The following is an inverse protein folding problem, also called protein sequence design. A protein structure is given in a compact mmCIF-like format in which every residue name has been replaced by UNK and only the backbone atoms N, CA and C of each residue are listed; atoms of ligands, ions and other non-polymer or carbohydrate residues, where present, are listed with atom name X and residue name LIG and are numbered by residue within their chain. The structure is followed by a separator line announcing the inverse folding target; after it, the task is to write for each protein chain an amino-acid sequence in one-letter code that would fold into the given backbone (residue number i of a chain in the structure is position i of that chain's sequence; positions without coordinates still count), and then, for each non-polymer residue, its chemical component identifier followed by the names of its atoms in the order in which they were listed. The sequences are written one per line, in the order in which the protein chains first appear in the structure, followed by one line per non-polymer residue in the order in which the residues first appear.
data_IF_510562202811
#
_entry.id   IF_510562202811
#
_cell.length_a   1.000
_cell.length_b   1.000
_cell.length_c   1.000
_cell.angle_alpha   90.00
_cell.angle_beta   90.00
_cell.angle_gamma   90.00
#
_symmetry.space_group_name_H-M   'P 1'
#
loop_
_entity.id
_entity.type
_entity.pdbx_description
1 polymer ?
#
# COMPACT_ATOMS: atom_id res chain seq x y z
N UNK A 1 16.86 -6.93 -0.66
CA UNK A 1 16.65 -7.28 -2.60
C UNK A 1 16.35 -8.57 -2.71
N UNK A 2 15.83 -10.03 -1.96
CA UNK A 2 16.01 -11.04 -2.76
C UNK A 2 14.28 -11.30 -3.05
N UNK A 3 13.21 -10.74 -2.58
CA UNK A 3 11.74 -10.65 -2.65
C UNK A 3 11.75 -10.02 -3.92
N UNK A 4 12.23 -8.70 -4.10
CA UNK A 4 11.59 -7.86 -5.20
C UNK A 4 12.63 -8.32 -6.83
N UNK A 5 14.00 -9.01 -6.61
CA UNK A 5 14.30 -9.11 -7.63
C UNK A 5 14.67 -10.99 -7.77
N UNK A 6 13.99 -11.36 -7.16
CA UNK A 6 14.30 -12.89 -7.19
C UNK A 6 12.35 -13.77 -7.18
N UNK A 7 12.03 -13.45 -6.20
CA UNK A 7 10.35 -13.89 -5.74
C UNK A 7 9.30 -12.84 -6.59
N UNK A 8 9.46 -11.69 -6.93
CA UNK A 8 8.37 -11.15 -7.53
C UNK A 8 8.53 -11.57 -8.90
N UNK A 9 9.64 -11.83 -10.23
CA UNK A 9 9.37 -12.24 -11.76
C UNK A 9 8.82 -13.77 -11.07
N UNK A 10 9.07 -14.51 -10.47
CA UNK A 10 8.58 -15.98 -10.21
C UNK A 10 7.10 -16.39 -10.23
N UNK A 11 6.91 -15.08 -9.17
CA UNK A 11 5.09 -15.29 -8.92
C UNK A 11 4.36 -14.91 -10.01
N UNK A 12 5.03 -13.67 -10.40
CA UNK A 12 4.53 -13.32 -12.07
C UNK A 12 4.15 -14.04 -12.98
N UNK A 13 5.33 -14.69 -13.44
CA UNK A 13 5.25 -15.84 -14.40
C UNK A 13 4.52 -17.03 -13.85
N UNK A 14 3.94 -17.59 -12.80
CA UNK A 14 3.08 -17.95 -12.23
C UNK A 14 1.63 -17.76 -12.40
N UNK A 15 1.36 -16.47 -12.10
CA UNK A 15 -0.13 -15.91 -12.15
C UNK A 15 -0.40 -15.75 -13.77
N UNK A 16 0.37 -15.55 -14.78
CA UNK A 16 0.42 -15.61 -16.30
C UNK A 16 0.09 -16.79 -16.59
N UNK A 17 0.35 -17.75 -15.78
CA UNK A 17 0.45 -19.19 -16.55
C UNK A 17 -0.44 -19.87 -15.93
N UNK A 18 -1.01 -19.75 -14.88
CA UNK A 18 -2.72 -19.82 -14.09
C UNK A 18 -3.39 -18.85 -14.75
N UNK A 19 -3.66 -18.05 -14.71
CA UNK A 19 -4.36 -17.08 -15.81
C UNK A 19 -4.70 -17.77 -17.24
N UNK A 20 -3.56 -18.38 -17.98
CA UNK A 20 -3.73 -18.76 -18.84
C UNK A 20 -4.56 -20.29 -19.03
N UNK A 21 -4.83 -21.14 -18.04
CA UNK A 21 -4.72 -22.65 -17.45
C UNK A 21 -6.31 -22.42 -17.09
N UNK A 22 -6.51 -21.50 -16.53
CA UNK A 22 -7.65 -21.53 -15.73
C UNK A 22 -8.72 -20.63 -16.29
N UNK A 23 -9.17 -19.50 -17.02
CA UNK A 23 -9.52 -18.91 -17.58
C UNK A 23 -9.50 -18.74 -18.92
N UNK A 24 -10.55 -19.17 -19.65
CA UNK A 24 -10.79 -18.77 -20.65
C UNK A 24 -10.65 -16.78 -21.63
N UNK A 25 -10.58 -17.03 -23.26
CA UNK A 25 -10.04 -15.65 -22.94
C UNK A 25 -10.61 -14.42 -22.78
N UNK A 26 -12.07 -14.81 -22.76
CA UNK A 26 -13.11 -13.86 -22.42
C UNK A 26 -13.27 -13.45 -20.65
N UNK A 27 -12.99 -14.59 -19.94
CA UNK A 27 -13.05 -14.44 -18.56
C UNK A 27 -11.68 -13.72 -17.97
N UNK A 28 -10.19 -13.69 -18.63
CA UNK A 28 -8.96 -13.23 -18.48
C UNK A 28 -9.44 -11.74 -18.33
N UNK A 29 -10.95 -11.12 -19.41
CA UNK A 29 -10.60 -10.17 -18.89
C UNK A 29 -11.81 -9.41 -17.97
N UNK A 30 -12.21 -10.53 -17.27
CA UNK A 30 -12.89 -9.88 -16.30
C UNK A 30 -12.04 -10.56 -15.06
N UNK A 31 -11.60 -11.65 -14.67
CA UNK A 31 -11.32 -11.70 -13.73
C UNK A 31 -9.54 -12.41 -13.46
N UNK A 32 -8.37 -11.69 -12.82
CA UNK A 32 -7.40 -11.78 -12.24
C UNK A 32 -7.31 -12.74 -11.53
N UNK A 33 -6.02 -13.62 -11.95
CA UNK A 33 -5.18 -14.14 -10.74
C UNK A 33 -3.85 -13.40 -9.79
N UNK A 34 -3.85 -12.52 -8.74
CA UNK A 34 -3.09 -12.34 -7.97
C UNK A 34 -2.31 -13.06 -6.93
N UNK A 35 -1.26 -13.24 -6.62
CA UNK A 35 -0.19 -13.79 -5.38
C UNK A 35 -0.69 -12.40 -4.33
N UNK A 36 -0.93 -12.72 -3.06
CA UNK A 36 -1.26 -11.40 -1.96
C UNK A 36 0.10 -11.75 -1.31
N UNK A 37 0.99 -11.12 -1.61
CA UNK A 37 2.92 -10.94 -0.80
C UNK A 37 2.32 -10.13 0.20
N UNK A 38 1.20 -9.74 1.06
CA UNK A 38 0.74 -8.61 2.03
C UNK A 38 1.54 -9.61 3.39
N UNK A 39 1.37 -11.07 2.82
CA UNK A 39 1.72 -11.73 4.08
C UNK A 39 3.70 -11.69 4.47
N UNK A 40 4.21 -11.73 2.71
CA UNK A 40 5.47 -11.91 2.92
C UNK A 40 6.00 -10.42 3.59
N UNK A 41 5.38 -9.39 3.28
CA UNK A 41 5.92 -8.39 4.18
C UNK A 41 5.41 -7.67 5.24
N UNK A 42 4.44 -8.93 5.74
CA UNK A 42 4.35 -8.81 7.43
C UNK A 42 5.71 -8.96 8.21
N UNK A 43 6.78 -9.59 7.30
CA UNK A 43 8.21 -9.89 7.64
C UNK A 43 9.09 -8.35 8.16
N UNK A 44 8.55 -7.69 7.43
CA UNK A 44 9.06 -6.32 8.39
C UNK A 44 7.64 -4.81 8.43
N UNK A 45 7.41 -5.35 9.42
CA UNK A 45 6.15 -4.34 9.39
C UNK A 45 6.62 -2.64 10.00
N UNK A 46 8.43 -2.97 10.74
CA UNK A 46 8.95 -2.06 10.71
C UNK A 46 8.82 -0.76 9.26
N UNK A 47 9.60 -1.16 8.70
CA UNK A 47 9.63 -0.53 7.11
C UNK A 47 8.21 -0.28 6.85
N UNK A 48 7.36 -0.84 6.65
CA UNK A 48 6.33 -1.00 6.65
C UNK A 48 5.32 0.49 7.62
N UNK A 49 5.79 0.46 9.03
CA UNK A 49 5.17 1.22 9.58
C UNK A 49 5.55 2.67 9.26
N UNK A 50 7.30 2.79 9.29
CA UNK A 50 7.90 3.92 8.90
C UNK A 50 7.39 4.07 7.30
N UNK A 51 6.74 4.08 6.35
CA UNK A 51 6.11 4.39 5.19
C UNK A 51 5.23 4.74 5.65
N UNK A 52 4.23 4.60 6.26
CA UNK A 52 2.63 5.47 6.80
C UNK A 52 3.00 6.48 7.48
N UNK A 53 4.10 6.42 8.42
CA UNK A 53 4.59 7.81 9.29
C UNK A 53 4.95 8.36 8.23
N UNK A 54 5.86 8.63 7.98
CA UNK A 54 6.74 9.62 6.65
C UNK A 54 4.91 9.98 5.89
N UNK A 55 4.39 9.34 5.40
CA UNK A 55 3.38 9.88 4.28
C UNK A 55 2.47 10.30 5.40
N UNK A 56 2.19 9.94 6.47
CA UNK A 56 0.96 11.15 7.46
C UNK A 56 1.71 12.13 7.78
N UNK A 57 3.10 12.18 8.41
CA UNK A 57 3.72 13.32 8.67
C UNK A 57 3.60 14.55 7.78
N UNK A 58 4.17 13.77 6.53
CA UNK A 58 3.95 15.02 5.07
C UNK A 58 2.60 15.42 4.59
N UNK A 59 1.73 15.07 5.06
CA UNK A 59 0.31 15.10 5.11
C UNK A 59 -0.42 14.73 3.77
N UNK A 60 0.35 13.94 3.15
CA UNK A 60 0.02 13.27 2.01
C UNK A 60 -0.84 12.38 2.06
N UNK A 61 -0.72 11.38 3.02
CA UNK A 61 -2.46 10.34 3.14
C UNK A 61 -3.19 10.93 4.66
N UNK A 62 -4.22 10.46 4.72
CA UNK A 62 -5.17 10.40 5.69
C UNK A 62 -5.01 9.10 6.20
N UNK A 63 -6.30 9.29 7.24
CA UNK A 63 -5.73 8.11 8.09
C UNK A 63 -6.67 7.12 7.75
N UNK A 64 -7.94 7.38 7.17
CA UNK A 64 -8.22 6.56 5.82
C UNK A 64 -7.78 6.19 5.19
N UNK A 65 -7.43 6.59 4.23
CA UNK A 65 -6.14 6.12 3.04
C UNK A 65 -5.05 5.08 3.74
N UNK A 66 -4.51 4.90 4.58
CA UNK A 66 -3.84 4.35 5.14
C UNK A 66 -4.43 3.03 5.78
N UNK A 67 -5.66 2.98 6.53
CA UNK A 67 -6.44 2.04 6.92
C UNK A 67 -7.14 1.27 5.70
N UNK A 68 -7.37 1.86 4.17
CA UNK A 68 -7.90 1.36 3.01
C UNK A 68 -7.06 0.89 2.65
N UNK A 69 -5.90 1.14 2.62
CA UNK A 69 -4.56 0.23 1.94
C UNK A 69 -4.51 -0.58 2.84
N UNK A 70 -4.70 -1.17 3.94
CA UNK A 70 -4.58 -1.98 5.36
C UNK A 70 -5.42 -2.82 4.88
N UNK A 71 -6.62 -2.81 3.84
CA UNK A 71 -7.99 -3.49 4.06
C UNK A 71 -8.70 -3.55 5.61
N UNK A 72 -8.63 -2.08 5.98
CA UNK A 72 -9.48 -2.12 7.15
C UNK A 72 -10.68 -1.01 6.97
N UNK A 73 -11.55 -1.40 8.17
CA UNK A 73 -12.53 0.17 8.15
C UNK A 73 -11.87 1.38 8.56
N UNK A 74 -12.86 2.64 7.93
CA UNK A 74 -11.94 3.64 8.06
C UNK A 74 -12.71 4.50 9.25
N UNK A 75 -12.38 5.21 10.04
CA UNK A 75 -12.69 5.94 11.83
C UNK A 75 -13.52 7.27 10.98
N UNK A 76 -14.86 6.83 10.21
CA UNK A 76 -15.73 8.03 10.07
C UNK A 76 -14.90 9.28 9.46
N UNK A 77 -15.64 10.95 9.24
CA UNK A 77 -15.30 11.54 8.38
C UNK A 77 -13.45 12.58 8.67
N UNK A 78 -13.45 11.90 10.02
CA UNK A 78 -12.07 12.86 11.13
C UNK A 78 -11.03 12.01 10.26
N UNK A 79 -10.89 10.91 9.97
CA UNK A 79 -10.09 9.90 9.54
C UNK A 79 -9.37 10.65 8.17
N UNK A 80 -10.49 11.48 7.57
CA UNK A 80 -9.72 11.61 6.04
C UNK A 80 -9.45 12.94 5.79
N UNK A 81 -9.44 14.00 6.75
CA UNK A 81 -8.29 14.57 7.21
C UNK A 81 -7.14 14.89 7.36
N UNK A 82 -6.02 15.32 5.94
CA UNK A 82 -4.80 15.36 5.81
C UNK A 82 -4.79 16.41 7.32
N UNK A 83 -3.22 16.06 8.05
CA UNK A 83 -2.70 16.92 8.71
C UNK A 83 -1.69 16.76 8.40
N UNK A 84 -0.66 17.77 9.27
CA UNK A 84 1.04 18.20 8.72
C UNK A 84 1.21 18.59 10.17
N UNK A 85 2.36 18.80 10.23
CA UNK A 85 3.06 19.14 12.08
C UNK A 85 2.90 20.50 11.84
N UNK A 86 3.06 21.03 12.92
CA UNK A 86 3.19 22.83 12.70
C UNK A 86 4.27 23.10 13.59
N UNK A 87 5.64 21.94 14.12
CA UNK A 87 6.50 22.70 14.74
C UNK A 87 7.51 23.40 13.92
N UNK A 88 6.91 23.20 12.38
CA UNK A 88 8.14 23.77 11.40
C UNK A 88 7.76 25.29 10.94
N UNK A 89 6.94 25.96 11.41
CA UNK A 89 6.58 27.46 10.53
C UNK A 89 7.77 28.32 10.86
N UNK A 90 7.61 28.94 9.62
CA UNK A 90 8.58 30.29 9.28
C UNK A 90 8.73 31.32 10.73
N UNK A 91 10.41 31.63 10.28
CA UNK A 91 10.66 32.86 11.44
C UNK A 91 9.91 33.52 11.63
N UNK A 92 8.90 34.30 10.74
CA UNK A 92 8.24 34.74 10.31
C UNK A 92 6.90 35.32 10.59
N UNK A 93 6.95 33.87 10.87
CA UNK A 93 5.39 33.55 12.08
C UNK A 93 5.52 33.73 13.10
N UNK A 94 6.43 33.50 13.77
CA UNK A 94 6.88 33.48 15.40
C UNK A 94 7.73 34.77 16.26
N UNK A 95 7.64 35.96 15.34
CA UNK A 95 7.40 37.49 15.44
C UNK A 95 5.43 38.06 15.57
#
# INVERSE_FOLDING_TARGET
DFIQNTLSPILIQYEEEFSYKVFSFVEQKRYYLKFNLTSLLRADQKSRAEFYNIMLDRGVFSINKVLELEDMDGIGEHGDKNRVDLNHVSIEIAD
#
